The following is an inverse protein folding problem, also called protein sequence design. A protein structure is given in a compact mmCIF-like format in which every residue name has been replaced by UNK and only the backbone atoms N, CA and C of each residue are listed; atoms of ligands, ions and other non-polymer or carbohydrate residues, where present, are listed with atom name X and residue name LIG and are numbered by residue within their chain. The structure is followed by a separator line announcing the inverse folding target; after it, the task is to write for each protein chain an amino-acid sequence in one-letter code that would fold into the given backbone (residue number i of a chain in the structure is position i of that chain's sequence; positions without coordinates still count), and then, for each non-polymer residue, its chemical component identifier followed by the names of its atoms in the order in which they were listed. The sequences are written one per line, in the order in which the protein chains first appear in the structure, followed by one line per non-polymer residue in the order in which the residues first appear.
data_IF_923325314318
#
_entry.id   IF_923325314318
#
_cell.length_a   1.000
_cell.length_b   1.000
_cell.length_c   1.000
_cell.angle_alpha   90.00
_cell.angle_beta   90.00
_cell.angle_gamma   90.00
#
_symmetry.space_group_name_H-M   'P 1'
#
loop_
_entity.id
_entity.type
_entity.pdbx_description
1 polymer ?
#
# COMPACT_ATOMS: atom_id res chain seq x y z
N UNK A 1 -6.80 -5.31 13.08
CA UNK A 1 -6.14 -5.13 14.17
C UNK A 1 -4.36 -5.80 13.64
N UNK A 2 -4.64 -6.89 13.45
CA UNK A 2 -3.36 -8.10 13.35
C UNK A 2 -3.25 -8.23 12.13
N UNK A 3 -4.02 -7.68 11.01
CA UNK A 3 -4.13 -7.66 9.67
C UNK A 3 -3.82 -6.34 8.60
N UNK A 4 -3.63 -5.39 9.45
CA UNK A 4 -3.28 -3.94 8.83
C UNK A 4 -1.74 -4.34 9.69
N UNK A 5 -1.56 -4.47 10.47
CA UNK A 5 0.07 -4.45 11.20
C UNK A 5 0.93 -5.63 10.15
N UNK A 6 0.06 -6.86 9.76
CA UNK A 6 1.08 -7.80 8.86
C UNK A 6 1.28 -7.00 7.72
N UNK A 7 0.19 -6.28 6.76
CA UNK A 7 0.49 -5.53 5.45
C UNK A 7 1.34 -4.27 5.53
N UNK A 8 1.27 -3.72 6.79
CA UNK A 8 2.32 -2.76 7.02
C UNK A 8 3.84 -2.85 6.95
N UNK A 9 4.04 -3.98 8.10
CA UNK A 9 5.13 -4.73 7.76
C UNK A 9 5.66 -5.76 6.60
N UNK A 10 4.71 -5.59 5.38
CA UNK A 10 4.93 -5.96 4.08
C UNK A 10 5.25 -5.07 3.46
N UNK A 11 4.74 -3.69 3.78
CA UNK A 11 4.89 -2.35 2.62
C UNK A 11 6.56 -2.06 3.41
N UNK A 12 6.80 -2.13 4.85
CA UNK A 12 7.87 -1.65 5.73
C UNK A 12 9.27 -2.51 4.67
N UNK A 13 9.04 -3.84 4.20
CA UNK A 13 9.83 -4.96 3.81
C UNK A 13 10.16 -4.26 2.46
N UNK A 14 8.84 -4.07 1.51
CA UNK A 14 8.81 -3.30 0.34
C UNK A 14 9.97 -1.79 0.17
N UNK A 15 9.42 -0.96 0.91
CA UNK A 15 10.03 0.41 1.12
C UNK A 15 11.27 0.16 1.31
N UNK A 16 11.86 -0.71 2.59
CA UNK A 16 13.52 -1.61 2.94
C UNK A 16 14.26 -1.84 1.34
N UNK A 17 13.34 -3.02 0.60
CA UNK A 17 14.30 -3.38 -0.48
C UNK A 17 13.86 -2.35 -1.41
N UNK A 18 12.84 -0.88 -1.54
CA UNK A 18 13.38 -0.20 -2.66
C UNK A 18 14.38 0.62 -2.72
N UNK A 19 14.85 0.73 -1.14
CA UNK A 19 15.99 1.88 -0.48
C UNK A 19 17.34 1.52 -0.76
N UNK A 20 17.21 -0.41 -0.64
CA UNK A 20 18.22 -0.72 -1.25
C UNK A 20 18.51 -0.99 -2.66
N UNK A 21 17.46 -1.31 -3.02
CA UNK A 21 17.87 -1.28 -4.62
C UNK A 21 18.09 0.43 -5.56
N UNK A 22 18.16 1.53 -4.31
CA UNK A 22 18.19 3.12 -5.00
C UNK A 22 17.04 3.51 -5.77
N UNK A 23 16.20 2.71 -5.38
CA UNK A 23 14.77 2.81 -6.21
C UNK A 23 14.22 3.82 -5.63
N UNK A 24 13.88 4.10 -4.11
CA UNK A 24 13.28 4.98 -3.36
C UNK A 24 14.33 5.73 -2.07
N UNK A 25 14.26 6.62 -1.97
CA UNK A 25 14.86 7.24 -0.67
C UNK A 25 14.63 6.69 0.93
N UNK A 26 15.71 7.23 1.52
CA UNK A 26 15.33 7.13 3.25
C UNK A 26 13.94 7.51 3.93
N UNK A 27 13.66 8.68 2.84
CA UNK A 27 12.20 9.31 3.08
C UNK A 27 10.91 7.85 2.79
N UNK A 28 11.02 7.14 1.94
CA UNK A 28 10.00 6.41 2.11
C UNK A 28 9.51 5.28 3.34
N UNK A 29 10.74 5.31 4.41
CA UNK A 29 9.99 4.82 5.70
C UNK A 29 9.09 6.44 6.22
N UNK A 30 8.86 6.80 6.08
CA UNK A 30 7.48 8.02 6.32
C UNK A 30 6.31 7.62 5.73
N UNK A 31 6.32 6.89 4.48
CA UNK A 31 5.25 6.33 4.25
C UNK A 31 4.45 5.03 4.72
N UNK A 32 5.37 4.99 5.67
CA UNK A 32 5.06 3.57 6.41
C UNK A 32 3.51 4.12 7.15
N UNK A 33 3.64 4.96 8.29
CA UNK A 33 2.77 4.94 9.49
C UNK A 33 1.74 5.68 8.43
N UNK A 34 2.10 6.49 7.26
CA UNK A 34 0.79 6.85 5.84
C UNK A 34 0.10 6.05 5.94
N UNK A 35 0.63 4.73 5.03
CA UNK A 35 0.00 3.63 4.41
C UNK A 35 -1.16 2.85 5.90
N UNK A 36 -0.18 2.61 6.89
CA UNK A 36 -1.02 2.25 8.08
C UNK A 36 -2.24 2.80 8.56
N UNK A 37 -2.38 4.09 8.28
CA UNK A 37 -3.98 5.51 8.19
C UNK A 37 -4.49 5.05 7.32
N UNK A 38 -4.49 4.64 6.17
CA UNK A 38 -5.09 5.07 4.93
C UNK A 38 -5.68 3.36 4.82
N UNK A 39 -5.02 2.29 5.45
CA UNK A 39 -5.72 0.79 5.48
C UNK A 39 -6.82 1.25 5.96
N UNK A 40 -7.27 2.19 7.35
CA UNK A 40 -8.39 2.41 7.77
C UNK A 40 -9.62 3.00 7.06
N UNK A 41 -9.82 3.47 6.49
CA UNK A 41 -10.64 3.94 5.99
C UNK A 41 -10.97 2.85 4.21
N UNK A 42 -9.85 2.43 3.67
CA UNK A 42 -9.86 1.09 3.04
C UNK A 42 -10.64 0.02 3.59
N UNK A 43 -10.59 -0.49 4.42
CA UNK A 43 -11.69 -1.43 5.38
C UNK A 43 -12.83 -1.13 5.22
N UNK A 44 -13.76 0.02 4.83
CA UNK A 44 -14.72 0.22 4.56
C UNK A 44 -15.08 -0.51 3.02
N UNK A 45 -14.04 -0.17 2.25
CA UNK A 45 -14.48 -0.86 0.83
C UNK A 45 -14.60 -2.08 0.92
N UNK A 46 -13.49 -3.17 1.52
CA UNK A 46 -13.32 -4.29 1.59
C UNK A 46 -14.29 -5.01 2.57
N UNK A 47 -15.35 -4.21 3.53
CA UNK A 47 -16.44 -5.12 4.27
C UNK A 47 -17.40 -5.91 4.09
N UNK A 48 -17.58 -5.24 3.04
CA UNK A 48 -19.29 -6.03 1.50
C UNK A 48 -18.46 -7.17 0.88
N UNK A 49 -17.07 -7.85 0.28
CA UNK A 49 -16.38 -8.42 -0.42
C UNK A 49 -16.75 -9.77 0.35
N UNK A 50 -17.70 -10.99 -0.13
CA UNK A 50 -17.95 -12.10 -0.29
C UNK A 50 -16.80 -12.71 -1.16
N UNK A 51 -15.92 -13.30 -1.31
CA UNK A 51 -15.20 -14.41 -1.84
C UNK A 51 -14.71 -14.05 -3.40
N UNK A 52 -14.47 -12.61 -3.25
CA UNK A 52 -14.53 -11.86 -5.11
C UNK A 52 -13.56 -12.26 -5.45
N UNK A 53 -13.45 -12.34 -7.13
CA UNK A 53 -11.82 -12.23 -7.39
C UNK A 53 -11.47 -10.94 -7.32
N UNK A 54 -10.15 -10.59 -8.10
CA UNK A 54 -9.16 -9.14 -8.08
C UNK A 54 -10.31 -8.32 -8.58
N UNK A 55 -10.75 -7.17 -8.24
CA UNK A 55 -11.62 -6.39 -8.77
C UNK A 55 -10.62 -5.41 -9.13
N UNK A 56 -11.49 -4.27 -10.58
CA UNK A 56 -10.62 -3.42 -10.64
C UNK A 56 -10.48 -2.26 -10.05
N UNK A 57 -11.15 -1.99 -9.03
CA UNK A 57 -11.53 -1.58 -7.74
C UNK A 57 -10.19 -1.68 -7.02
N UNK A 58 -9.77 -2.82 -6.70
CA UNK A 58 -8.05 -2.85 -5.91
C UNK A 58 -7.32 -1.92 -6.61
N UNK A 59 -7.11 -2.07 -7.91
CA UNK A 59 -5.90 -1.39 -8.20
C UNK A 59 -6.36 0.01 -8.45
N UNK A 60 -7.32 0.87 -8.57
CA UNK A 60 -7.98 1.97 -8.30
C UNK A 60 -7.81 2.49 -6.72
N UNK A 61 -7.64 1.74 -5.81
CA UNK A 61 -7.38 1.66 -4.44
C UNK A 61 -6.23 2.29 -3.92
N UNK A 62 -5.06 0.90 -4.72
CA UNK A 62 -3.91 1.01 -5.07
C UNK A 62 -3.11 2.42 -5.41
N UNK A 63 -3.90 2.75 -6.47
CA UNK A 63 -3.41 3.91 -7.08
C UNK A 63 -3.34 5.57 -6.04
N UNK A 64 -5.28 5.29 -5.54
CA UNK A 64 -5.49 6.49 -4.38
C UNK A 64 -4.14 6.58 -3.77
N UNK A 65 -3.53 5.57 -3.15
CA UNK A 65 -2.61 5.41 -2.23
C UNK A 65 -1.42 5.91 -2.71
N UNK A 66 -0.85 5.58 -3.92
CA UNK A 66 0.50 6.15 -4.06
C UNK A 66 0.00 7.75 -5.19
N UNK A 67 -0.80 8.07 -5.47
CA UNK A 67 -1.20 9.57 -5.68
C UNK A 67 -0.82 10.20 -4.57
N UNK A 68 -1.34 9.82 -3.12
CA UNK A 68 -0.76 10.41 -1.68
C UNK A 68 0.67 10.49 -1.04
N UNK A 69 1.36 9.38 -1.63
CA UNK A 69 2.61 9.21 -1.12
C UNK A 69 3.02 10.50 -2.05
N UNK A 70 3.14 10.28 -3.59
CA UNK A 70 3.43 11.68 -4.03
C UNK A 70 3.33 12.95 -3.70
N UNK A 71 2.12 12.88 -3.46
CA UNK A 71 1.77 14.55 -2.66
C UNK A 71 2.91 14.75 -1.41
N UNK A 72 2.90 13.70 -0.88
CA UNK A 72 4.08 13.87 0.55
C UNK A 72 5.14 13.91 -0.09
N UNK A 73 5.26 13.15 -0.95
CA UNK A 73 7.04 13.47 -1.74
C UNK A 73 7.29 15.20 -2.28
N UNK A 74 6.13 15.66 -2.88
CA UNK A 74 6.08 17.09 -3.90
C UNK A 74 6.05 17.98 -2.28
N UNK A 75 5.25 18.09 -1.67
CA UNK A 75 5.36 18.66 0.13
C UNK A 75 6.63 18.82 0.42
N UNK A 76 7.52 17.77 0.22
CA UNK A 76 8.70 17.49 1.02
C UNK A 76 9.77 18.03 0.05
N UNK A 77 9.50 18.33 -1.47
CA UNK A 77 10.31 18.47 -2.55
C UNK A 77 11.85 17.39 -3.09
N UNK A 78 11.25 16.05 -2.90
CA UNK A 78 11.83 15.01 -2.84
C UNK A 78 11.52 14.75 -4.42
N UNK A 79 12.96 14.30 -4.86
CA UNK A 79 12.88 13.99 -6.62
C UNK A 79 12.61 12.26 -6.61
N UNK A 80 11.45 11.77 -7.30
CA UNK A 80 10.69 11.07 -7.63
C UNK A 80 10.50 10.60 -9.20
N UNK A 81 11.27 9.81 -9.75
CA UNK A 81 10.95 8.86 -11.32
C UNK A 81 10.14 8.47 -11.47
N UNK A 82 9.46 7.98 -12.91
CA UNK A 82 8.63 7.23 -13.22
C UNK A 82 8.88 5.91 -12.72
N UNK A 83 10.26 5.23 -12.35
CA UNK A 83 10.14 3.89 -11.73
C UNK A 83 10.05 4.00 -10.10
N UNK A 84 10.38 5.06 -9.63
CA UNK A 84 9.74 5.37 -8.45
C UNK A 84 8.31 4.98 -8.37
N UNK A 85 7.40 5.83 -9.61
CA UNK A 85 6.51 5.32 -9.30
C UNK A 85 5.52 3.96 -9.09
N UNK A 86 6.30 2.92 -10.02
CA UNK A 86 5.81 2.20 -10.55
C UNK A 86 6.29 1.08 -9.52
N UNK A 87 7.17 1.11 -8.84
CA UNK A 87 7.51 0.40 -7.64
C UNK A 87 6.84 0.60 -6.18
N UNK A 88 6.38 2.18 -6.01
CA UNK A 88 5.43 2.12 -5.15
C UNK A 88 4.48 1.33 -5.38
N UNK A 89 3.48 1.82 -7.19
CA UNK A 89 2.60 0.86 -6.92
C UNK A 89 2.92 -0.57 -6.80
N UNK A 90 3.22 -0.65 -6.97
CA UNK A 90 3.73 -2.77 -6.85
C UNK A 90 3.52 -2.91 -5.69
N UNK A 91 4.34 -2.23 -4.74
CA UNK A 91 5.06 -2.30 -3.73
C UNK A 91 3.66 -2.33 -2.67
N UNK A 92 2.92 -1.22 -2.76
CA UNK A 92 1.25 -1.13 -2.19
C UNK A 92 0.01 -1.87 -2.66
N UNK A 93 0.52 -2.52 -3.70
CA UNK A 93 -0.30 -3.27 -4.65
C UNK A 93 -0.55 -4.70 -3.70
N UNK A 94 0.45 -5.38 -3.70
CA UNK A 94 1.09 -6.46 -3.00
C UNK A 94 0.64 -6.37 -0.99
N UNK A 95 1.22 -5.20 -0.84
CA UNK A 95 0.39 -5.54 0.50
C UNK A 95 -0.69 -4.93 0.95
N UNK A 96 -1.22 -4.58 0.20
CA UNK A 96 -2.53 -4.38 -0.09
C UNK A 96 -3.70 -5.35 -0.05
N UNK A 97 -3.16 -6.41 -1.26
CA UNK A 97 -3.88 -7.64 -1.82
C UNK A 97 -3.91 -8.49 -0.14
N UNK A 98 -2.49 -8.48 0.24
CA UNK A 98 -2.39 -9.35 1.38
C UNK A 98 -3.41 -8.95 2.43
N UNK A 99 -3.93 -7.40 2.78
CA UNK A 99 -5.12 -7.15 3.11
C UNK A 99 -5.97 -7.06 3.42
N UNK A 100 -6.51 -7.49 1.59
CA UNK A 100 -7.99 -7.39 1.06
C UNK A 100 -8.19 -9.13 1.55
N UNK A 101 -7.37 -10.02 0.95
CA UNK A 101 -7.39 -11.58 1.40
C UNK A 101 -7.66 -11.80 2.43
N UNK A 102 -6.82 -10.87 3.67
CA UNK A 102 -7.09 -11.50 4.98
C UNK A 102 -8.59 -10.84 5.83
N UNK A 103 -8.90 -9.96 4.99
CA UNK A 103 -10.87 -9.56 5.18
C UNK A 103 -11.16 -10.85 4.25
N UNK A 104 -11.15 -10.99 3.22
CA UNK A 104 -11.86 -11.39 2.17
C UNK A 104 -12.50 -13.14 2.70
N UNK A 105 -11.27 -13.45 2.95
CA UNK A 105 -10.67 -15.12 3.44
C UNK A 105 -11.46 -15.28 5.05
N UNK A 106 -11.61 -14.51 6.12
CA UNK A 106 -12.09 -14.48 7.20
C UNK A 106 -13.62 -14.44 7.11
N UNK A 107 -14.36 -14.55 6.04
CA UNK A 107 -15.54 -14.65 6.22
C UNK A 107 -15.67 -16.64 6.13
N UNK A 108 -14.50 -17.44 5.66
CA UNK A 108 -14.86 -18.75 5.50
C UNK A 108 -14.63 -19.67 6.74
N UNK A 109 -13.92 -18.61 8.09
CA UNK A 109 -13.87 -19.76 9.69
C UNK A 109 -14.96 -18.74 9.90
#
# INVERSE_FOLDING_TARGET
MLTILLSTLMFLVFAGLGNLLLIVNESAYLLVPLYAVLLLPARLFYRSANCRALEVRDFLIALGFVVVFLGCYEVRQELFDLTTFWYLYLAVFLSLMLYADSIRFKSLM
#
